data_IF_480677657812
#
_entry.id   IF_480677657812
#
_cell.length_a   1.000
_cell.length_b   1.000
_cell.length_c   1.000
_cell.angle_alpha   90.00
_cell.angle_beta   90.00
_cell.angle_gamma   90.00
#
_symmetry.space_group_name_H-M   'P 1'
#
loop_
_entity.id
_entity.type
_entity.pdbx_description
1 polymer ?
#
# COMPACT_ATOMS: atom_id res chain seq x y z
N UNK A 1 22.44 4.49 -1.13
CA UNK A 1 21.17 5.13 -1.67
C UNK A 1 20.24 5.31 -0.39
N UNK A 2 19.81 4.25 0.46
CA UNK A 2 18.80 3.96 1.44
C UNK A 2 19.40 5.48 2.36
N UNK A 3 20.50 5.84 2.78
CA UNK A 3 20.34 7.00 3.72
C UNK A 3 20.13 8.31 2.94
N UNK A 4 20.35 8.47 1.71
CA UNK A 4 20.19 9.95 1.05
C UNK A 4 18.35 10.32 1.01
N UNK A 5 18.18 9.11 1.02
CA UNK A 5 16.18 9.30 0.74
C UNK A 5 15.75 9.28 2.17
N UNK A 6 16.14 8.64 2.91
CA UNK A 6 15.52 8.29 4.63
C UNK A 6 16.18 10.06 5.29
N UNK A 7 17.23 10.55 4.40
CA UNK A 7 17.79 11.99 4.85
C UNK A 7 16.35 12.92 4.04
N UNK A 8 16.34 13.04 3.19
CA UNK A 8 15.29 13.91 2.41
C UNK A 8 13.98 13.67 3.27
N UNK A 9 13.39 12.93 3.27
CA UNK A 9 12.34 12.42 3.96
C UNK A 9 12.02 12.86 5.08
N UNK A 10 12.75 13.28 6.56
CA UNK A 10 12.83 13.28 7.74
C UNK A 10 13.55 14.75 7.61
N UNK A 11 14.37 15.29 6.77
CA UNK A 11 15.10 16.65 7.03
C UNK A 11 14.29 17.53 5.93
N UNK A 12 13.71 17.27 4.86
CA UNK A 12 13.68 18.29 3.96
C UNK A 12 12.01 18.13 3.88
N UNK A 13 11.46 17.20 4.15
CA UNK A 13 9.59 17.06 4.04
C UNK A 13 8.90 16.83 5.41
N UNK A 14 9.55 16.74 6.41
CA UNK A 14 9.19 16.72 8.03
C UNK A 14 8.72 15.45 8.16
N UNK A 15 8.76 14.58 7.51
CA UNK A 15 7.72 13.52 7.57
C UNK A 15 8.52 12.75 8.66
N UNK A 16 7.58 11.80 9.07
CA UNK A 16 8.33 11.27 10.39
C UNK A 16 8.07 9.31 9.51
N UNK A 17 9.34 8.76 10.32
CA UNK A 17 9.48 7.59 9.75
C UNK A 17 8.90 6.74 11.25
N UNK A 18 8.16 5.84 10.23
CA UNK A 18 7.47 4.47 11.52
C UNK A 18 8.07 3.18 10.81
N UNK A 19 9.16 2.70 11.73
CA UNK A 19 9.20 1.44 11.20
C UNK A 19 9.62 0.32 12.54
N UNK A 20 9.49 -0.91 12.39
CA UNK A 20 9.01 -2.19 13.62
C UNK A 20 10.96 -2.00 13.92
N UNK A 21 11.20 -2.08 15.26
CA UNK A 21 12.49 -2.78 16.25
C UNK A 21 12.06 -3.96 16.27
N UNK A 22 11.32 -4.58 16.19
CA UNK A 22 10.55 -6.12 16.00
C UNK A 22 10.64 -6.90 14.90
N UNK A 23 10.94 -6.34 13.76
CA UNK A 23 10.28 -6.98 12.70
C UNK A 23 9.45 -7.01 12.31
N UNK A 24 8.77 -7.97 10.72
CA UNK A 24 7.60 -8.34 11.11
C UNK A 24 6.41 -8.21 12.23
N UNK A 25 6.67 -8.23 13.26
CA UNK A 25 5.46 -8.14 14.29
C UNK A 25 5.35 -7.24 15.05
N UNK A 26 6.31 -6.16 14.69
CA UNK A 26 5.64 -4.31 14.87
C UNK A 26 4.99 -4.18 13.53
N UNK A 27 4.57 -4.38 12.58
CA UNK A 27 4.13 -4.18 11.49
C UNK A 27 2.82 -4.96 10.93
N UNK A 28 2.05 -5.52 11.70
CA UNK A 28 1.05 -6.61 11.26
C UNK A 28 -0.04 -6.31 10.27
N UNK A 29 -0.15 -4.89 10.24
CA UNK A 29 -1.27 -4.52 9.32
C UNK A 29 -0.89 -4.75 8.15
N UNK A 30 0.87 -4.15 7.79
CA UNK A 30 0.87 -4.07 6.38
C UNK A 30 1.33 -4.89 6.20
N UNK A 31 2.12 -5.85 6.97
CA UNK A 31 2.43 -6.94 6.48
C UNK A 31 0.85 -7.93 6.21
N UNK A 32 -0.21 -7.78 6.72
CA UNK A 32 -1.25 -8.67 6.39
C UNK A 32 -1.59 -8.43 4.70
N UNK A 33 -2.26 -6.68 4.56
CA UNK A 33 -2.20 -6.48 3.44
C UNK A 33 -1.08 -7.29 2.28
N UNK A 34 -0.08 -6.94 2.39
CA UNK A 34 0.80 -7.67 1.35
C UNK A 34 0.67 -8.98 1.24
N UNK A 35 0.83 -9.94 2.56
CA UNK A 35 0.55 -11.54 1.87
C UNK A 35 -0.58 -11.42 1.66
N UNK A 36 -1.73 -10.75 1.22
CA UNK A 36 -3.28 -11.49 0.78
C UNK A 36 -3.46 -10.42 -0.38
N UNK A 37 -2.42 -9.16 -0.50
CA UNK A 37 -2.51 -9.00 -2.21
C UNK A 37 -1.56 -9.79 -2.87
N UNK A 38 -0.35 -10.51 -2.73
CA UNK A 38 -0.02 -11.12 -3.22
C UNK A 38 -0.47 -12.67 -3.48
N UNK A 39 -1.47 -13.17 -2.53
CA UNK A 39 -1.74 -14.15 -2.46
C UNK A 39 -3.60 -13.82 -3.50
N UNK A 40 -3.99 -12.96 -3.66
CA UNK A 40 -5.16 -13.08 -4.53
C UNK A 40 -4.58 -12.80 -6.11
N UNK A 41 -3.54 -11.91 -6.01
CA UNK A 41 -3.03 -11.81 -7.48
C UNK A 41 -2.00 -12.77 -7.92
N UNK A 42 -1.08 -13.83 -7.14
CA UNK A 42 0.11 -14.58 -7.19
C UNK A 42 -0.04 -15.23 -8.83
N UNK A 43 -0.57 -15.59 -9.12
CA UNK A 43 -0.88 -16.46 -10.65
C UNK A 43 -0.58 -15.03 -12.05
N UNK A 44 -1.19 -14.17 -12.22
CA UNK A 44 -1.20 -12.90 -12.78
C UNK A 44 0.37 -12.15 -12.76
N UNK A 45 1.05 -12.24 -11.36
CA UNK A 45 1.73 -12.10 -10.99
C UNK A 45 3.27 -12.55 -11.86
N UNK A 46 3.28 -13.84 -11.77
CA UNK A 46 3.68 -14.74 -12.28
C UNK A 46 3.73 -14.72 -13.82
N UNK A 47 3.06 -14.54 -14.36
CA UNK A 47 2.34 -14.86 -15.74
C UNK A 47 2.86 -13.04 -16.43
N UNK A 48 3.35 -12.35 -15.79
CA UNK A 48 4.38 -10.52 -16.30
C UNK A 48 5.64 -11.26 -16.63
N UNK A 49 5.83 -10.69 -18.04
CA UNK A 49 6.80 -10.95 -18.95
C UNK A 49 8.00 -9.81 -18.78
N UNK A 50 7.79 -9.03 -18.16
CA UNK A 50 8.84 -7.89 -17.87
C UNK A 50 8.44 -7.16 -16.71
N UNK A 51 9.64 -6.65 -16.28
CA UNK A 51 9.14 -5.36 -15.25
C UNK A 51 8.26 -4.49 -15.40
N UNK A 52 8.41 -4.11 -16.75
CA UNK A 52 7.09 -2.53 -16.88
C UNK A 52 5.44 -3.44 -17.11
N UNK A 53 5.48 -4.47 -17.66
CA UNK A 53 4.30 -5.49 -17.06
C UNK A 53 3.92 -5.69 -16.22
N UNK A 54 5.00 -5.87 -14.76
CA UNK A 54 4.92 -6.28 -13.75
C UNK A 54 4.23 -4.94 -13.03
N UNK A 55 5.02 -3.70 -13.29
CA UNK A 55 4.79 -2.44 -12.63
C UNK A 55 3.35 -1.86 -13.32
N UNK A 56 3.21 -2.31 -14.20
CA UNK A 56 1.61 -2.03 -14.93
C UNK A 56 0.41 -2.69 -14.20
N UNK A 57 0.88 -3.92 -14.20
CA UNK A 57 0.34 -4.78 -13.53
C UNK A 57 -0.27 -4.08 -12.00
N UNK A 58 0.56 -3.97 -11.72
CA UNK A 58 1.14 -3.89 -9.95
C UNK A 58 -0.05 -2.32 -9.55
N UNK A 59 0.26 -1.35 -10.30
CA UNK A 59 -0.51 -0.06 -10.48
C UNK A 59 -2.36 -0.18 -10.43
N UNK A 60 -2.26 -1.24 -11.55
CA UNK A 60 -3.94 -1.28 -11.74
C UNK A 60 -4.74 -2.18 -10.67
N UNK A 61 -3.74 -2.87 -9.97
CA UNK A 61 -4.09 -3.81 -8.91
C UNK A 61 -4.40 -2.95 -7.38
N UNK A 62 -3.52 -2.07 -7.37
CA UNK A 62 -3.11 -0.90 -6.36
C UNK A 62 -4.53 0.13 -6.54
N UNK A 63 -4.75 0.49 -7.57
CA UNK A 63 -5.94 1.48 -8.00
C UNK A 63 -6.99 0.62 -7.85
N UNK A 64 -7.10 -0.62 -8.28
CA UNK A 64 -8.62 -1.33 -7.93
C UNK A 64 -8.81 -1.41 -6.88
N UNK A 65 -8.11 -1.74 -5.79
CA UNK A 65 -8.07 -1.85 -4.01
C UNK A 65 -8.38 -0.76 -3.64
N UNK A 66 -7.62 0.33 -4.11
CA UNK A 66 -8.02 1.57 -3.26
C UNK A 66 -9.34 2.28 -3.74
N UNK A 67 -9.58 2.57 -5.07
CA UNK A 67 -10.97 3.00 -5.80
C UNK A 67 -12.16 2.77 -6.02
N UNK A 68 -11.87 0.86 -5.95
CA UNK A 68 -13.06 0.35 -6.39
C UNK A 68 -13.54 -0.91 -5.88
N UNK A 69 -12.50 -1.34 -5.40
CA UNK A 69 -12.89 -2.51 -4.01
C UNK A 69 -13.54 -1.99 -2.89
N UNK A 70 -14.91 -2.35 -2.76
CA UNK A 70 -15.81 -2.21 -1.39
C UNK A 70 -15.47 -3.03 -0.16
N UNK A 71 -15.05 -2.70 0.63
CA UNK A 71 -14.75 -3.17 2.20
C UNK A 71 -16.08 -3.14 2.96
N UNK A 72 -16.13 -4.76 3.30
CA UNK A 72 -17.70 -4.74 4.23
C UNK A 72 -16.77 -4.22 5.50
N UNK A 73 -15.96 -3.92 6.42
CA UNK A 73 -15.38 -3.26 7.25
C UNK A 73 -15.46 -1.95 6.76
N UNK A 74 -15.24 -1.18 5.99
CA UNK A 74 -15.75 0.09 5.74
C UNK A 74 -17.51 0.39 5.18
N UNK A 75 -18.01 -0.41 5.81
CA UNK A 75 -19.76 -0.10 5.19
C UNK A 75 -19.95 -0.31 4.19
N UNK A 76 -19.03 -1.09 3.11
CA UNK A 76 -19.03 -1.14 1.47
C UNK A 76 -19.08 0.23 0.61
N UNK A 77 -18.02 0.80 1.25
CA UNK A 77 -17.06 2.20 1.07
C UNK A 77 -15.91 1.50 0.33
N UNK A 78 -15.05 2.51 -0.67
CA UNK A 78 -13.51 2.36 -0.73
C UNK A 78 -13.15 2.90 0.10
N UNK A 79 -11.79 2.48 -0.03
CA UNK A 79 -10.84 3.10 1.03
C UNK A 79 -10.36 4.73 0.46
N UNK A 80 -10.25 5.19 -1.25
CA UNK A 80 -10.13 6.28 -1.18
C UNK A 80 -11.83 7.26 -0.75
N UNK A 81 -13.06 7.23 -1.03
CA UNK A 81 -14.02 7.17 0.29
C UNK A 81 -13.61 7.95 1.51
N UNK A 82 -13.50 6.35 1.93
CA UNK A 82 -13.03 6.39 3.69
C UNK A 82 -12.16 7.45 3.72
N UNK A 83 -11.14 7.72 3.52
CA UNK A 83 -9.67 8.76 3.16
C UNK A 83 -10.26 10.23 3.30
N UNK A 84 -11.43 10.34 2.06
CA UNK A 84 -11.68 11.51 1.89
C UNK A 84 -12.75 12.19 3.03
N UNK A 85 -13.46 11.22 3.29
CA UNK A 85 -14.41 11.51 4.46
C UNK A 85 -13.50 11.95 6.12
N UNK A 86 -12.72 11.15 5.82
CA UNK A 86 -11.55 11.06 7.68
C UNK A 86 -11.02 12.80 7.10
N UNK A 87 -10.30 12.90 5.63
CA UNK A 87 -9.67 14.18 5.63
C UNK A 87 -10.77 15.22 5.69
N UNK A 88 -11.53 15.49 5.30
CA UNK A 88 -12.68 16.06 5.32
C UNK A 88 -13.21 16.24 6.42
N UNK A 89 -12.73 15.85 7.77
CA UNK A 89 -13.51 15.92 9.23
C UNK A 89 -12.53 16.77 9.58
N UNK A 90 -10.76 16.62 9.18
CA UNK A 90 -10.04 17.00 10.38
C UNK A 90 -9.75 18.61 9.71
#
# INVERSE_FOLDING_TARGET
MSHAWVGHLLLEEGQRLSYSLRGPKGNPIVESFFSRFKAEHQDLLLEARSIEALDALLAERIRTYNEHRLHSSLRYKTLQETLKEALSTS
#
